data_IF_082866843167
#
_entry.id   IF_082866843167
#
_cell.length_a   1.000
_cell.length_b   1.000
_cell.length_c   1.000
_cell.angle_alpha   90.00
_cell.angle_beta   90.00
_cell.angle_gamma   90.00
#
_symmetry.space_group_name_H-M   'P 1'
#
loop_
_entity.id
_entity.type
_entity.pdbx_description
1 polymer ?
#
# COMPACT_ATOMS: atom_id res chain seq x y z
N UNK A 1 9.19 -12.60 -24.66
CA UNK A 1 8.18 -12.47 -23.64
C UNK A 1 7.91 -13.00 -22.61
N UNK A 2 8.36 -13.91 -22.13
CA UNK A 2 8.07 -14.68 -21.04
C UNK A 2 8.10 -14.47 -19.73
N UNK A 3 8.32 -13.33 -19.38
CA UNK A 3 7.77 -12.38 -18.07
C UNK A 3 6.30 -11.44 -18.26
N UNK A 4 5.19 -11.70 -19.43
CA UNK A 4 4.27 -11.20 -19.76
C UNK A 4 3.03 -11.81 -18.75
N UNK A 5 3.73 -13.16 -18.26
CA UNK A 5 2.60 -13.60 -17.75
C UNK A 5 2.71 -13.59 -16.21
N UNK A 6 3.99 -13.00 -15.39
CA UNK A 6 4.13 -12.82 -14.23
C UNK A 6 4.00 -11.28 -14.10
N UNK A 7 3.13 -11.12 -13.24
CA UNK A 7 2.44 -10.12 -12.45
C UNK A 7 3.26 -9.01 -12.14
N UNK A 8 3.34 -7.83 -12.11
CA UNK A 8 4.50 -6.54 -11.60
C UNK A 8 4.61 -6.77 -10.31
N UNK A 9 5.48 -6.53 -9.72
CA UNK A 9 5.82 -6.80 -8.42
C UNK A 9 5.03 -5.49 -7.56
N UNK A 10 4.95 -4.47 -7.97
CA UNK A 10 4.23 -4.29 -7.08
C UNK A 10 2.16 -3.66 -7.94
N UNK A 11 2.19 -4.67 -8.20
CA UNK A 11 0.40 -4.53 -8.48
C UNK A 11 -0.65 -4.92 -7.40
N UNK A 12 -1.35 -3.89 -7.02
CA UNK A 12 -2.28 -3.69 -6.01
C UNK A 12 -2.94 -4.93 -6.33
N UNK A 13 -3.53 -5.53 -4.84
CA UNK A 13 -4.43 -6.35 -4.82
C UNK A 13 -5.91 -5.63 -5.17
N UNK A 14 -6.73 -6.68 -6.02
CA UNK A 14 -8.07 -6.44 -6.51
C UNK A 14 -8.74 -5.76 -5.03
N UNK A 15 -8.95 -5.68 -4.35
CA UNK A 15 -9.83 -5.03 -3.34
C UNK A 15 -9.49 -3.82 -3.14
N UNK A 16 -8.03 -3.49 -2.51
CA UNK A 16 -7.30 -2.47 -2.45
C UNK A 16 -7.63 -1.61 -4.30
N UNK A 17 -7.41 -2.07 -5.09
CA UNK A 17 -7.38 -1.05 -5.88
C UNK A 17 -9.04 -0.36 -6.25
N UNK A 18 -9.95 -1.41 -6.03
CA UNK A 18 -11.39 -0.93 -5.78
C UNK A 18 -11.54 0.22 -4.62
N UNK A 19 -10.92 -0.33 -3.47
CA UNK A 19 -11.19 0.64 -2.55
C UNK A 19 -10.33 2.42 -2.90
N UNK A 20 -8.84 2.52 -4.01
CA UNK A 20 -8.41 3.70 -3.90
C UNK A 20 -10.03 4.49 -5.36
N UNK A 21 -10.19 2.90 -6.06
CA UNK A 21 -11.27 3.81 -7.10
C UNK A 21 -12.31 4.61 -6.47
N UNK A 22 -12.74 3.81 -5.48
CA UNK A 22 -14.13 4.23 -4.72
C UNK A 22 -13.99 5.60 -4.37
N UNK A 23 -12.82 5.80 -4.22
CA UNK A 23 -12.28 7.36 -3.37
C UNK A 23 -11.84 7.99 -4.21
N UNK A 24 -11.67 7.54 -5.64
CA UNK A 24 -11.48 8.82 -6.51
C UNK A 24 -9.73 8.98 -6.82
N UNK A 25 -9.37 8.04 -6.52
CA UNK A 25 -8.01 7.92 -6.51
C UNK A 25 -7.10 7.36 -7.92
N UNK A 26 -6.77 7.89 -8.62
CA UNK A 26 -5.97 7.54 -9.83
C UNK A 26 -4.66 6.91 -9.73
N UNK A 27 -3.67 7.98 -8.27
CA UNK A 27 -2.57 7.10 -8.73
C UNK A 27 -2.93 5.32 -8.17
N UNK A 28 -1.60 4.69 -8.72
CA UNK A 28 -1.55 3.18 -8.32
C UNK A 28 0.68 2.81 -8.32
N UNK A 29 1.15 3.53 -8.72
CA UNK A 29 2.53 3.63 -8.74
C UNK A 29 2.79 3.82 -7.08
N UNK A 30 4.09 3.97 -6.72
CA UNK A 30 4.44 3.98 -5.02
C UNK A 30 4.72 5.33 -4.88
N UNK A 31 5.15 5.95 -5.67
CA UNK A 31 5.53 8.00 -6.08
C UNK A 31 4.41 8.23 -5.64
N UNK A 32 3.32 8.11 -6.87
CA UNK A 32 2.09 8.74 -6.57
C UNK A 32 1.21 8.70 -5.58
N UNK A 33 1.32 7.57 -4.84
CA UNK A 33 0.53 7.21 -3.60
C UNK A 33 1.18 7.65 -2.39
N UNK A 34 2.73 7.57 -2.69
CA UNK A 34 3.41 8.31 -1.63
C UNK A 34 2.97 9.43 -1.18
N UNK A 35 2.88 10.47 -2.37
CA UNK A 35 2.90 12.08 -2.16
C UNK A 35 1.60 11.92 -2.22
N UNK A 36 0.35 11.24 -2.14
CA UNK A 36 -1.01 11.56 -1.80
C UNK A 36 -1.26 11.26 -0.67
N UNK A 37 0.00 10.31 -0.02
CA UNK A 37 -0.66 10.03 1.39
C UNK A 37 -0.13 11.19 2.59
N UNK A 38 0.96 11.62 1.86
CA UNK A 38 1.93 12.76 2.66
C UNK A 38 1.14 14.27 3.05
N UNK A 39 -0.18 14.27 2.01
CA UNK A 39 -1.14 15.47 1.81
C UNK A 39 -1.75 15.13 3.24
N UNK A 40 -2.00 13.69 3.30
CA UNK A 40 -3.23 13.27 3.92
C UNK A 40 -2.72 12.93 6.18
N UNK A 41 -1.79 12.53 5.93
CA UNK A 41 -1.29 12.16 6.60
C UNK A 41 0.57 12.74 7.31
N UNK A 42 0.23 13.33 8.65
CA UNK A 42 1.24 14.25 9.01
C UNK A 42 2.79 13.49 9.00
N UNK A 43 2.48 12.08 9.79
CA UNK A 43 3.57 11.32 9.57
C UNK A 43 3.31 9.43 9.66
N UNK A 44 3.86 8.74 9.12
CA UNK A 44 3.99 7.37 9.13
C UNK A 44 5.48 6.81 9.15
N UNK A 45 5.30 5.81 9.80
CA UNK A 45 6.81 4.67 9.51
C UNK A 45 6.53 3.95 8.92
N UNK A 46 7.44 3.22 7.76
CA UNK A 46 7.03 2.51 6.95
C UNK A 46 8.72 1.67 6.81
N UNK A 47 8.26 0.76 7.32
CA UNK A 47 9.79 -0.24 7.41
C UNK A 47 9.36 -1.84 6.93
N UNK A 48 11.10 -2.10 6.47
CA UNK A 48 11.09 -3.50 5.98
C UNK A 48 11.15 -4.41 6.60
N UNK A 49 10.44 -5.62 6.58
CA UNK A 49 10.32 -6.61 7.90
C UNK A 49 11.42 -7.80 7.54
N UNK A 50 12.16 -8.13 8.31
CA UNK A 50 13.18 -9.19 8.63
C UNK A 50 12.85 -10.55 7.72
N UNK A 51 14.07 -10.74 7.15
CA UNK A 51 13.44 -12.22 6.10
C UNK A 51 12.38 -13.06 7.05
N UNK A 52 13.14 -13.51 7.89
CA UNK A 52 12.11 -14.33 9.60
C UNK A 52 11.10 -13.60 9.47
N UNK A 53 10.78 -12.16 9.84
CA UNK A 53 9.52 -12.05 9.87
C UNK A 53 8.49 -12.10 8.36
N UNK A 54 9.36 -11.57 7.21
CA UNK A 54 8.46 -11.95 6.50
C UNK A 54 7.94 -13.05 6.00
N UNK A 55 8.77 -13.74 6.28
CA UNK A 55 8.35 -15.22 6.14
C UNK A 55 6.80 -15.65 7.11
N UNK A 56 7.48 -15.63 8.42
CA UNK A 56 6.34 -15.80 9.42
C UNK A 56 5.02 -15.19 8.93
N UNK A 57 4.91 -13.65 7.94
CA UNK A 57 3.64 -13.04 8.00
C UNK A 57 3.36 -12.81 6.91
N UNK A 58 4.23 -13.53 5.63
CA UNK A 58 4.02 -13.94 4.60
C UNK A 58 4.02 -12.31 3.97
N UNK A 59 4.69 -11.52 4.54
CA UNK A 59 4.81 -9.69 4.14
C UNK A 59 5.95 -9.15 4.16
N UNK A 60 6.03 -8.45 3.20
CA UNK A 60 7.48 -7.95 3.14
C UNK A 60 7.64 -6.57 4.16
N UNK A 61 6.60 -5.55 3.88
CA UNK A 61 6.64 -4.49 4.51
C UNK A 61 5.83 -4.13 5.52
N UNK A 62 5.54 -2.98 6.40
CA UNK A 62 4.61 -2.86 7.58
C UNK A 62 4.76 -1.24 7.29
N UNK A 63 3.53 -0.31 7.22
CA UNK A 63 3.75 0.75 7.55
C UNK A 63 2.60 1.34 8.76
N UNK A 64 3.13 2.17 9.54
CA UNK A 64 2.60 2.40 10.50
C UNK A 64 1.98 4.29 10.91
N UNK A 65 0.64 4.51 11.26
CA UNK A 65 0.40 5.73 11.64
C UNK A 65 -0.37 5.60 12.55
N UNK A 66 -0.03 6.72 13.37
CA UNK A 66 -1.38 6.70 14.95
C UNK A 66 -1.53 5.51 15.39
N UNK A 67 -2.51 4.39 15.51
CA UNK A 67 -2.51 3.80 16.17
C UNK A 67 -2.86 2.49 15.33
N UNK A 68 -2.74 2.47 13.99
CA UNK A 68 -2.81 1.62 13.09
C UNK A 68 -2.08 1.65 12.08
N UNK A 69 -1.37 -0.37 11.90
CA UNK A 69 -0.45 -0.98 10.84
C UNK A 69 -1.02 -1.85 10.20
N UNK A 70 -0.31 -2.23 8.87
CA UNK A 70 -0.75 -2.89 7.95
C UNK A 70 0.18 -3.52 7.37
N UNK A 71 0.78 -4.97 7.45
CA UNK A 71 1.81 -5.61 6.71
C UNK A 71 1.50 -6.13 5.08
N UNK A 72 2.66 -5.68 4.43
CA UNK A 72 2.08 -5.67 2.89
C UNK A 72 3.19 -6.40 1.93
N UNK A 73 2.93 -6.75 0.76
CA UNK A 73 3.94 -7.05 0.09
C UNK A 73 4.45 -6.06 -0.50
N UNK A 74 4.12 -5.14 -0.93
CA UNK A 74 4.85 -4.03 -1.78
C UNK A 74 4.59 -2.57 -1.00
N UNK A 75 5.44 -2.28 -1.34
CA UNK A 75 5.56 -0.80 -0.87
C UNK A 75 4.14 0.21 -0.99
N UNK A 76 4.15 -0.21 -2.78
CA UNK A 76 2.51 0.42 -3.24
C UNK A 76 1.32 0.03 -2.28
N UNK A 77 1.46 -0.98 -2.13
CA UNK A 77 0.48 -1.75 -1.03
C UNK A 77 0.54 -0.84 -0.03
N UNK A 78 1.82 -0.96 0.67
CA UNK A 78 1.54 -0.37 1.78
C UNK A 78 0.98 1.27 1.86
N UNK A 79 1.67 1.93 1.06
CA UNK A 79 1.20 3.61 1.29
C UNK A 79 -0.71 3.56 0.64
N UNK A 80 -1.00 2.16 -0.41
CA UNK A 80 -2.23 2.30 -0.79
C UNK A 80 -3.59 1.94 0.19
N UNK A 81 -3.16 0.78 1.19
CA UNK A 81 -3.64 0.86 2.15
C UNK A 81 -3.95 1.49 3.37
N UNK A 82 -2.55 2.61 3.61
CA UNK A 82 -2.42 3.36 4.53
C UNK A 82 -3.60 4.65 3.78
N UNK A 83 -3.77 4.78 2.75
CA UNK A 83 -4.73 5.85 2.00
C UNK A 83 -6.07 5.82 2.36
N UNK A 84 -6.31 4.71 1.63
CA UNK A 84 -7.91 4.08 2.28
C UNK A 84 -7.73 4.16 3.39
N UNK A 85 -6.92 3.69 4.16
CA UNK A 85 -7.59 3.91 5.61
C UNK A 85 -7.72 5.45 6.24
N UNK A 86 -6.84 6.14 5.58
CA UNK A 86 -6.93 7.47 6.34
C UNK A 86 -8.45 8.38 5.42
N UNK A 87 -8.69 8.03 4.27
CA UNK A 87 -9.81 8.70 3.74
C UNK A 87 -11.24 8.62 3.71
N UNK A 88 -12.17 8.74 3.81
CA UNK A 88 -13.12 8.09 3.71
C UNK A 88 -13.82 8.25 2.67
N UNK A 89 -14.94 6.67 2.28
CA UNK A 89 -15.31 6.85 0.91
C UNK A 89 -16.17 7.62 0.57
N UNK A 90 -16.21 8.14 -0.84
CA UNK A 90 -16.51 9.11 -1.46
C UNK A 90 -18.40 9.04 -1.29
N UNK A 91 -19.06 10.35 -0.74
CA UNK A 91 -20.16 9.92 -0.87
C UNK A 91 -21.34 9.35 -2.10
#
# INVERSE_FOLDING_TARGET
>A
MADVTTPPADRLPDDTDAALAARGIEARDEVGLRLMLEEHLKGYTLYRLTPAAARRWKCRYRIMFEATDFDCQTVAEAYARALVASLPTAP
#
